data_IF_309663693725
#
_entry.id   IF_309663693725
#
_cell.length_a   1.000
_cell.length_b   1.000
_cell.length_c   1.000
_cell.angle_alpha   90.00
_cell.angle_beta   90.00
_cell.angle_gamma   90.00
#
_symmetry.space_group_name_H-M   'P 1'
#
loop_
_entity.id
_entity.type
_entity.pdbx_description
1 polymer ?
#
# COMPACT_ATOMS: atom_id res chain seq x y z
N UNK A 1 -19.37 -14.79 -8.66
CA UNK A 1 -20.22 -16.10 -8.43
C UNK A 1 -19.86 -17.05 -7.26
N UNK A 2 -17.98 -16.73 -6.84
CA UNK A 2 -17.29 -18.17 -6.08
C UNK A 2 -17.89 -17.97 -4.68
N UNK A 3 -18.70 -16.10 -4.36
CA UNK A 3 -19.20 -16.67 -3.10
C UNK A 3 -20.11 -17.03 -2.31
N UNK A 4 -20.60 -17.55 -2.98
CA UNK A 4 -21.90 -18.57 -2.55
C UNK A 4 -21.66 -20.00 -2.29
N UNK A 5 -21.79 -20.64 -1.64
CA UNK A 5 -21.86 -22.07 -0.99
C UNK A 5 -21.94 -23.15 -2.06
N UNK A 6 -23.36 -22.41 -2.42
CA UNK A 6 -24.46 -23.43 -3.54
C UNK A 6 -24.46 -22.49 -4.47
N UNK A 7 -24.69 -22.89 -5.78
CA UNK A 7 -25.24 -22.60 -6.72
C UNK A 7 -26.83 -21.65 -6.10
N UNK A 8 -26.50 -20.15 -6.45
CA UNK A 8 -27.92 -19.69 -5.85
C UNK A 8 -29.02 -19.57 -7.10
N UNK A 9 -30.02 -19.23 -6.37
CA UNK A 9 -31.54 -19.30 -7.20
C UNK A 9 -32.00 -18.29 -8.20
N UNK A 10 -32.24 -17.85 -9.07
CA UNK A 10 -32.74 -17.06 -9.88
C UNK A 10 -34.13 -16.31 -8.66
N UNK A 11 -34.06 -15.25 -8.84
CA UNK A 11 -35.37 -14.47 -8.20
C UNK A 11 -35.54 -13.69 -8.99
N UNK A 12 -37.56 -12.83 -9.10
CA UNK A 12 -37.48 -11.44 -9.16
C UNK A 12 -38.13 -10.62 -8.14
N UNK A 13 -37.16 -10.16 -7.38
CA UNK A 13 -37.73 -9.42 -6.32
C UNK A 13 -37.44 -7.81 -6.73
N UNK A 14 -38.29 -7.22 -6.76
CA UNK A 14 -38.16 -5.93 -6.81
C UNK A 14 -37.39 -5.36 -5.61
N UNK A 15 -36.50 -4.53 -5.94
CA UNK A 15 -35.32 -4.11 -4.47
C UNK A 15 -35.31 -2.59 -5.20
N UNK A 16 -36.03 -1.37 -4.05
CA UNK A 16 -35.99 -0.04 -3.92
C UNK A 16 -35.29 0.22 -3.09
N UNK A 17 -34.58 0.96 -3.79
CA UNK A 17 -32.75 1.48 -3.24
C UNK A 17 -31.70 1.85 -4.28
N UNK A 18 -30.48 1.31 -4.01
CA UNK A 18 -29.48 1.92 -4.35
C UNK A 18 -29.42 1.72 -5.98
N UNK A 19 -29.57 2.73 -6.95
CA UNK A 19 -29.49 2.83 -8.29
C UNK A 19 -31.06 3.09 -8.64
N UNK A 20 -31.98 3.20 -8.39
CA UNK A 20 -33.40 2.98 -8.80
C UNK A 20 -34.14 1.77 -8.10
N UNK A 21 -35.08 1.51 -9.08
CA UNK A 21 -35.76 0.20 -8.91
C UNK A 21 -35.33 -0.67 -9.68
N UNK A 22 -34.43 -1.41 -8.86
CA UNK A 22 -33.39 -2.91 -9.58
C UNK A 22 -34.16 -4.06 -9.33
N UNK A 23 -34.01 -5.06 -10.15
CA UNK A 23 -34.82 -6.34 -9.67
C UNK A 23 -33.33 -7.29 -9.08
N UNK A 24 -33.30 -7.86 -7.73
CA UNK A 24 -32.93 -8.59 -7.26
C UNK A 24 -32.84 -9.73 -8.20
N UNK A 25 -31.36 -10.47 -9.08
CA UNK A 25 -31.36 -11.50 -9.92
C UNK A 25 -31.02 -12.61 -8.90
N UNK A 26 -30.81 -12.61 -8.72
CA UNK A 26 -30.51 -13.94 -7.25
C UNK A 26 -30.59 -14.10 -5.74
N UNK A 27 -30.84 -15.09 -5.65
CA UNK A 27 -30.12 -15.29 -3.92
C UNK A 27 -30.01 -16.59 -3.52
N UNK A 28 -29.23 -16.41 -2.28
CA UNK A 28 -28.54 -17.73 -1.88
C UNK A 28 -27.45 -17.57 -0.71
N UNK A 29 -27.17 -18.80 -0.22
CA UNK A 29 -25.82 -18.65 0.79
C UNK A 29 -24.55 -18.34 0.76
N UNK A 30 -24.10 -17.06 1.35
CA UNK A 30 -22.70 -16.13 1.03
C UNK A 30 -21.79 -17.01 1.93
N UNK A 31 -20.21 -17.41 1.46
CA UNK A 31 -19.72 -17.40 3.00
C UNK A 31 -18.56 -16.50 2.39
N UNK A 32 -18.21 -15.37 3.45
CA UNK A 32 -17.05 -14.65 3.24
C UNK A 32 -16.06 -14.94 4.33
N UNK A 33 -15.19 -14.90 3.82
CA UNK A 33 -14.15 -14.74 4.81
C UNK A 33 -13.36 -13.64 5.31
N UNK A 34 -13.22 -12.92 6.47
CA UNK A 34 -13.28 -11.89 7.00
C UNK A 34 -12.15 -11.51 7.86
N UNK A 35 -10.95 -10.91 7.80
CA UNK A 35 -10.43 -10.72 9.52
C UNK A 35 -10.39 -9.52 10.27
N UNK A 36 -10.17 -10.28 11.22
CA UNK A 36 -10.79 -8.96 12.68
C UNK A 36 -9.52 -8.23 12.70
N UNK A 37 -9.19 -6.92 13.70
CA UNK A 37 -8.49 -5.92 13.89
C UNK A 37 -7.00 -7.08 14.65
N UNK A 38 -7.58 -8.25 15.28
CA UNK A 38 -6.45 -8.89 15.37
C UNK A 38 -5.93 -9.68 14.54
N UNK A 39 -6.33 -9.15 13.26
CA UNK A 39 -5.77 -10.25 12.17
C UNK A 39 -6.06 -11.96 12.10
N UNK A 40 -6.86 -12.53 12.72
CA UNK A 40 -7.82 -13.57 12.67
C UNK A 40 -8.71 -14.07 11.58
N UNK A 41 -8.85 -14.81 11.35
CA UNK A 41 -9.60 -14.93 10.20
C UNK A 41 -10.83 -15.83 10.48
N UNK A 42 -11.86 -14.92 10.00
CA UNK A 42 -13.54 -15.41 10.68
C UNK A 42 -14.43 -16.08 9.50
N UNK A 43 -15.06 -16.69 9.61
CA UNK A 43 -15.92 -17.15 8.03
C UNK A 43 -17.37 -16.87 8.72
N UNK A 44 -17.98 -15.57 7.71
CA UNK A 44 -19.37 -15.43 7.78
C UNK A 44 -20.10 -15.69 6.81
N UNK A 45 -21.09 -16.84 7.20
CA UNK A 45 -22.22 -18.04 6.54
C UNK A 45 -23.23 -16.70 6.90
N UNK A 46 -24.07 -16.43 5.64
CA UNK A 46 -25.43 -15.90 5.44
C UNK A 46 -25.63 -16.29 4.76
N UNK A 47 -27.22 -16.90 5.07
CA UNK A 47 -28.26 -17.58 4.46
C UNK A 47 -29.12 -16.36 3.79
N UNK A 48 -29.57 -16.56 2.47
CA UNK A 48 -30.69 -15.75 1.87
C UNK A 48 -30.37 -14.60 1.86
N UNK A 49 -28.94 -14.35 1.31
CA UNK A 49 -28.42 -12.92 0.96
C UNK A 49 -28.78 -12.84 -0.62
N UNK A 50 -29.66 -11.45 -0.58
CA UNK A 50 -29.64 -11.45 -2.28
C UNK A 50 -28.40 -10.99 -3.09
N UNK A 51 -28.72 -11.24 -4.55
CA UNK A 51 -26.89 -10.49 -4.87
C UNK A 51 -28.04 -9.83 -6.69
N UNK A 52 -27.65 -8.80 -6.67
CA UNK A 52 -27.76 -7.94 -8.05
C UNK A 52 -27.25 -8.17 -9.06
N UNK A 53 -27.06 -8.49 -10.28
CA UNK A 53 -25.72 -8.76 -11.31
C UNK A 53 -25.06 -7.63 -11.83
N UNK A 54 -25.29 -6.95 -11.88
CA UNK A 54 -24.56 -5.24 -12.07
C UNK A 54 -24.22 -4.65 -10.97
N UNK A 55 -24.43 -5.22 -9.98
CA UNK A 55 -24.31 -4.46 -8.56
C UNK A 55 -22.52 -4.49 -8.44
N UNK A 56 -21.61 -3.25 -8.43
CA UNK A 56 -20.27 -3.67 -8.86
C UNK A 56 -19.73 -4.22 -7.03
N UNK A 57 -20.48 -4.36 -6.05
CA UNK A 57 -20.17 -4.84 -4.81
C UNK A 57 -21.06 -5.33 -4.35
N UNK A 58 -20.89 -6.19 -3.43
CA UNK A 58 -21.44 -7.12 -2.26
C UNK A 58 -22.31 -6.23 -1.34
N UNK A 59 -23.80 -6.23 -1.05
CA UNK A 59 -24.18 -5.46 -0.59
C UNK A 59 -24.16 -6.32 1.13
N UNK A 60 -23.85 -5.54 2.24
CA UNK A 60 -23.68 -6.32 3.83
C UNK A 60 -25.11 -5.62 4.56
N UNK A 61 -26.17 -5.96 4.81
CA UNK A 61 -26.73 -5.76 5.59
C UNK A 61 -26.68 -6.18 7.34
N UNK A 62 -26.02 -5.26 7.63
CA UNK A 62 -26.19 -5.07 9.22
C UNK A 62 -26.99 -5.40 9.73
N UNK A 63 -28.12 -5.67 9.80
CA UNK A 63 -29.56 -6.27 10.54
C UNK A 63 -29.28 -7.67 10.04
N UNK A 64 -28.70 -7.93 8.84
CA UNK A 64 -29.33 -9.35 8.10
C UNK A 64 -28.42 -10.60 8.64
N UNK A 65 -27.04 -9.81 8.45
CA UNK A 65 -25.80 -10.46 8.99
C UNK A 65 -26.13 -10.59 10.97
N UNK A 66 -26.75 -9.92 11.22
CA UNK A 66 -27.09 -10.03 12.95
C UNK A 66 -28.09 -10.74 13.03
N UNK A 67 -29.05 -11.20 12.22
CA UNK A 67 -30.18 -12.17 12.55
C UNK A 67 -29.54 -13.52 11.74
N UNK A 68 -28.68 -13.52 11.12
CA UNK A 68 -27.67 -14.65 10.61
C UNK A 68 -26.83 -15.63 11.72
N UNK A 69 -26.46 -14.89 12.60
CA UNK A 69 -25.67 -15.19 13.74
C UNK A 69 -26.42 -15.66 15.12
N UNK A 70 -27.55 -15.02 15.16
CA UNK A 70 -28.64 -14.85 16.56
C UNK A 70 -27.66 -15.55 17.83
N UNK A 71 -26.75 -14.35 17.95
CA UNK A 71 -26.23 -14.17 19.24
C UNK A 71 -26.85 -12.84 20.27
N UNK A 72 -27.93 -12.74 19.67
CA UNK A 72 -28.93 -11.15 20.37
C UNK A 72 -28.16 -9.95 20.53
N UNK A 73 -27.68 -9.93 21.93
CA UNK A 73 -26.92 -8.35 21.67
C UNK A 73 -25.12 -8.32 21.72
N UNK A 74 -24.56 -9.48 21.48
CA UNK A 74 -23.50 -10.25 20.86
C UNK A 74 -23.22 -10.19 19.74
N UNK A 75 -23.53 -9.60 18.97
CA UNK A 75 -23.57 -9.22 17.37
C UNK A 75 -23.85 -7.49 17.28
N UNK A 76 -22.97 -6.78 17.41
CA UNK A 76 -23.55 -5.41 17.34
C UNK A 76 -22.41 -4.52 16.08
N UNK A 77 -23.31 -4.05 15.15
CA UNK A 77 -22.60 -2.56 14.41
C UNK A 77 -22.90 -1.23 14.90
N UNK A 78 -21.59 -0.85 15.32
CA UNK A 78 -22.03 0.69 15.27
C UNK A 78 -21.23 1.88 14.31
N UNK A 79 -21.54 2.58 13.95
CA UNK A 79 -21.39 3.47 12.99
C UNK A 79 -21.27 4.76 13.50
N UNK A 80 -19.71 5.19 13.36
CA UNK A 80 -19.31 6.07 13.83
C UNK A 80 -18.71 7.08 12.67
N UNK A 81 -18.56 8.99 12.91
CA UNK A 81 -18.18 9.58 11.58
C UNK A 81 -17.32 9.04 10.55
N UNK A 82 -16.39 8.67 10.83
CA UNK A 82 -15.25 8.24 10.12
C UNK A 82 -15.10 6.16 9.94
N UNK A 83 -15.80 5.52 10.61
CA UNK A 83 -15.80 4.19 10.59
C UNK A 83 -16.92 3.55 11.46
N UNK A 84 -17.05 2.41 11.05
CA UNK A 84 -17.99 1.36 11.27
C UNK A 84 -17.30 0.29 11.91
N UNK A 85 -17.71 0.04 13.44
CA UNK A 85 -17.25 -0.99 13.85
C UNK A 85 -18.06 -1.92 14.14
N UNK A 86 -17.79 -3.26 14.30
CA UNK A 86 -18.97 -4.36 13.90
C UNK A 86 -18.27 -5.78 15.33
N UNK A 87 -18.85 -6.06 15.74
CA UNK A 87 -18.38 -6.99 17.06
C UNK A 87 -19.10 -7.62 17.00
N UNK A 88 -18.85 -9.11 16.83
CA UNK A 88 -19.49 -10.36 16.98
C UNK A 88 -18.91 -11.36 17.94
N UNK A 89 -19.75 -12.54 18.27
CA UNK A 89 -19.08 -13.39 19.04
C UNK A 89 -19.36 -13.40 20.48
N UNK A 90 -20.16 -13.02 20.83
CA UNK A 90 -20.64 -11.93 22.03
C UNK A 90 -20.04 -10.99 22.56
N UNK A 91 -19.48 -10.37 21.37
CA UNK A 91 -18.39 -8.71 21.58
C UNK A 91 -17.34 -9.57 21.63
N UNK A 92 -17.00 -10.64 21.64
CA UNK A 92 -15.39 -11.03 21.59
C UNK A 92 -14.37 -10.59 20.48
N UNK A 93 -14.98 -10.56 19.56
CA UNK A 93 -14.03 -10.37 18.29
C UNK A 93 -14.61 -9.31 17.07
N UNK A 94 -13.66 -8.18 16.47
CA UNK A 94 -14.19 -6.51 16.46
C UNK A 94 -13.52 -6.33 14.99
N UNK A 95 -14.62 -5.87 14.21
CA UNK A 95 -13.61 -5.24 12.65
C UNK A 95 -14.00 -4.39 12.37
N UNK A 96 -12.49 -3.16 12.87
CA UNK A 96 -13.12 -1.90 12.42
C UNK A 96 -12.93 -1.64 10.82
N UNK A 97 -13.80 -0.87 10.37
CA UNK A 97 -13.84 -0.42 8.87
C UNK A 97 -13.48 1.01 8.66
N UNK A 98 -12.78 1.84 8.11
CA UNK A 98 -12.34 3.16 8.26
C UNK A 98 -13.61 3.51 6.83
N UNK A 99 -14.18 4.54 7.00
CA UNK A 99 -14.81 4.82 5.78
C UNK A 99 -14.04 5.52 4.50
N UNK A 100 -14.31 5.43 3.36
CA UNK A 100 -13.27 5.80 2.25
C UNK A 100 -14.17 7.54 2.23
N UNK A 101 -12.80 8.34 2.37
CA UNK A 101 -13.29 10.03 2.50
C UNK A 101 -13.85 10.54 1.71
N UNK A 102 -13.88 10.03 0.14
CA UNK A 102 -14.81 10.89 -0.43
C UNK A 102 -16.41 10.14 -0.89
N UNK A 103 -16.54 8.80 -0.56
CA UNK A 103 -17.69 8.56 -0.96
C UNK A 103 -18.80 8.05 0.26
N UNK A 104 -17.78 8.03 1.65
CA UNK A 104 -18.63 7.65 3.01
C UNK A 104 -19.25 6.39 3.09
N UNK A 105 -18.25 5.71 2.09
CA UNK A 105 -19.02 4.24 2.39
C UNK A 105 -17.69 3.79 3.28
N UNK A 106 -18.46 2.68 3.77
CA UNK A 106 -17.37 1.23 4.28
C UNK A 106 -17.28 0.00 3.46
N UNK A 107 -15.82 -0.08 2.93
CA UNK A 107 -15.76 -1.12 2.44
C UNK A 107 -14.75 -1.98 3.35
N UNK A 108 -15.58 -3.76 2.76
CA UNK A 108 -15.12 -5.06 3.27
C UNK A 108 -14.42 -5.38 2.24
N UNK A 109 -13.42 -5.98 2.42
CA UNK A 109 -12.30 -6.87 1.96
C UNK A 109 -12.61 -8.11 2.94
N UNK A 110 -12.48 -9.39 1.74
CA UNK A 110 -12.59 -10.59 2.02
C UNK A 110 -10.44 -10.54 2.74
N UNK A 111 -10.54 -11.26 3.50
CA UNK A 111 -9.06 -12.00 3.97
C UNK A 111 -8.00 -12.04 2.55
N UNK A 112 -7.23 -11.57 2.49
CA UNK A 112 -5.90 -12.07 1.97
C UNK A 112 -5.45 -13.25 2.04
N UNK A 113 -5.44 -13.55 0.62
CA UNK A 113 -4.59 -14.85 0.26
C UNK A 113 -4.13 -15.10 -0.48
N UNK A 114 -2.93 -15.90 -0.71
CA UNK A 114 -2.22 -16.29 -1.70
C UNK A 114 -2.23 -17.24 -2.51
N UNK A 115 -3.40 -17.72 -2.79
CA UNK A 115 -3.85 -18.73 -3.57
C UNK A 115 -3.69 -18.76 -4.89
N UNK A 116 -3.95 -17.59 -5.47
CA UNK A 116 -3.36 -17.22 -7.08
C UNK A 116 -1.63 -17.31 -7.13
N UNK A 117 -1.10 -16.60 -6.70
CA UNK A 117 0.39 -17.08 -6.43
C UNK A 117 0.60 -17.97 -6.23
N UNK A 118 0.14 -18.76 -5.06
CA UNK A 118 0.79 -20.03 -4.86
C UNK A 118 0.17 -21.21 -6.61
N UNK A 119 -0.83 -21.26 -6.87
CA UNK A 119 -1.37 -21.55 -8.17
C UNK A 119 -0.34 -21.29 -9.28
N UNK A 120 -0.11 -20.02 -9.46
CA UNK A 120 0.68 -19.79 -10.69
C UNK A 120 2.19 -20.66 -9.86
N UNK A 121 2.75 -20.50 -9.31
CA UNK A 121 4.00 -21.28 -8.21
C UNK A 121 4.19 -22.55 -9.04
N UNK A 122 2.78 -22.97 -8.06
CA UNK A 122 2.71 -23.88 -9.08
C UNK A 122 2.46 -24.51 -10.15
N UNK A 123 1.54 -24.11 -10.71
CA UNK A 123 2.10 -24.30 -12.69
C UNK A 123 3.51 -23.99 -13.41
N UNK A 124 3.82 -22.83 -13.22
CA UNK A 124 4.89 -22.97 -13.45
C UNK A 124 6.18 -24.36 -12.82
N UNK A 125 6.30 -24.23 -11.38
CA UNK A 125 7.21 -25.55 -10.96
C UNK A 125 6.78 -26.80 -11.81
N UNK A 126 6.04 -27.23 -12.13
CA UNK A 126 5.43 -28.36 -12.70
C UNK A 126 6.01 -28.15 -14.46
N UNK A 127 6.12 -27.41 -14.76
CA UNK A 127 7.07 -27.07 -16.23
C UNK A 127 8.34 -26.82 -15.99
N UNK A 128 8.89 -27.74 -16.60
CA UNK A 128 10.64 -28.80 -16.47
C UNK A 128 11.62 -27.07 -16.87
N UNK A 129 11.17 -26.12 -17.26
CA UNK A 129 11.83 -25.22 -17.25
C UNK A 129 12.32 -24.31 -16.25
N UNK A 130 11.95 -24.79 -14.78
CA UNK A 130 12.41 -24.16 -13.66
C UNK A 130 14.11 -24.11 -13.63
N UNK A 131 14.73 -24.21 -14.42
CA UNK A 131 16.45 -23.56 -14.16
C UNK A 131 16.29 -22.57 -13.11
N UNK A 132 17.07 -23.36 -11.92
CA UNK A 132 17.66 -22.13 -10.97
C UNK A 132 18.22 -21.14 -11.69
N UNK A 133 17.97 -20.19 -11.78
CA UNK A 133 19.03 -18.88 -12.51
C UNK A 133 19.85 -18.67 -11.75
N UNK A 134 20.79 -19.12 -12.16
CA UNK A 134 22.46 -18.69 -11.99
C UNK A 134 22.52 -17.31 -11.44
N UNK A 135 23.17 -16.77 -9.98
CA UNK A 135 23.70 -15.20 -9.64
C UNK A 135 24.66 -14.62 -11.09
N UNK A 136 24.81 -15.43 -11.63
CA UNK A 136 25.63 -14.89 -13.61
C UNK A 136 24.50 -14.29 -14.30
N UNK A 137 23.65 -15.06 -14.46
CA UNK A 137 22.27 -14.44 -15.45
C UNK A 137 21.92 -13.72 -14.86
N UNK A 138 21.89 -13.12 -13.69
CA UNK A 138 21.13 -11.90 -12.68
C UNK A 138 21.98 -10.51 -13.12
N UNK A 139 23.18 -10.62 -13.60
CA UNK A 139 24.22 -9.43 -13.65
C UNK A 139 23.15 -8.95 -15.38
N UNK A 140 23.19 -7.50 -14.87
CA UNK A 140 22.79 -6.83 -15.94
C UNK A 140 23.86 -6.37 -16.91
N UNK A 141 23.79 -6.79 -18.41
CA UNK A 141 24.02 -5.74 -19.49
C UNK A 141 25.74 -5.57 -18.81
N UNK A 142 26.52 -5.40 -19.10
CA UNK A 142 27.58 -4.19 -18.71
C UNK A 142 27.41 -2.98 -20.03
N UNK A 143 27.52 -1.73 -19.54
CA UNK A 143 27.01 -0.22 -20.19
C UNK A 143 28.33 -0.28 -21.08
N UNK A 144 27.78 -0.99 -22.38
CA UNK A 144 28.67 -0.76 -23.41
C UNK A 144 28.57 0.94 -23.98
N UNK A 145 28.94 2.05 -23.48
CA UNK A 145 29.27 3.51 -24.06
C UNK A 145 29.75 3.97 -23.10
N UNK A 146 30.89 3.38 -22.90
CA UNK A 146 31.94 5.59 -22.69
C UNK A 146 31.45 6.47 -23.50
N UNK A 147 31.06 6.86 -22.72
CA UNK A 147 30.72 8.29 -22.80
C UNK A 147 31.52 9.27 -23.01
N UNK A 148 32.50 9.83 -24.07
CA UNK A 148 33.68 10.15 -24.11
C UNK A 148 33.09 11.83 -23.94
N UNK A 149 33.63 12.60 -22.72
CA UNK A 149 33.29 13.92 -22.26
C UNK A 149 34.04 14.59 -22.89
N UNK A 150 33.89 14.98 -24.22
CA UNK A 150 34.32 15.93 -25.28
C UNK A 150 33.56 16.95 -25.83
N UNK A 151 33.32 18.64 -25.93
CA UNK A 151 32.83 18.97 -27.12
C UNK A 151 31.57 19.49 -27.17
N UNK A 152 31.37 20.99 -27.05
CA UNK A 152 30.42 21.96 -27.69
C UNK A 152 28.78 21.80 -27.17
N UNK A 153 27.96 22.45 -26.45
CA UNK A 153 26.76 22.74 -26.32
C UNK A 153 25.94 23.19 -27.78
N UNK A 154 25.57 22.07 -28.39
CA UNK A 154 24.36 22.64 -29.60
C UNK A 154 23.17 21.83 -28.57
N UNK A 155 22.36 23.46 -28.94
CA UNK A 155 21.18 23.19 -28.27
C UNK A 155 19.90 22.25 -29.28
N UNK A 156 20.03 21.38 -28.84
CA UNK A 156 19.40 20.05 -29.77
C UNK A 156 17.84 19.85 -28.47
N UNK A 157 17.01 20.09 -28.82
CA UNK A 157 15.56 19.62 -27.93
C UNK A 157 15.26 18.48 -27.93
N UNK A 158 16.02 17.98 -26.71
CA UNK A 158 15.30 16.28 -26.12
C UNK A 158 13.82 17.20 -25.14
N UNK A 159 12.97 17.09 -25.86
CA UNK A 159 11.96 16.35 -25.56
C UNK A 159 12.07 15.35 -24.48
N UNK A 160 11.92 15.59 -23.08
CA UNK A 160 11.72 14.82 -22.44
C UNK A 160 10.24 13.70 -22.82
N UNK A 161 10.88 13.22 -22.95
CA UNK A 161 9.94 11.55 -22.66
C UNK A 161 9.68 11.29 -21.59
N UNK A 162 9.55 12.28 -20.59
CA UNK A 162 9.13 12.13 -18.98
C UNK A 162 7.43 10.98 -19.42
N UNK A 163 7.94 9.53 -19.44
CA UNK A 163 7.01 8.78 -19.25
C UNK A 163 6.17 8.95 -17.80
N UNK A 164 5.04 9.38 -18.14
CA UNK A 164 4.12 10.08 -16.96
C UNK A 164 3.68 8.73 -16.42
N UNK A 165 3.72 9.18 -14.98
CA UNK A 165 3.39 8.26 -14.05
C UNK A 165 2.24 7.58 -14.13
N UNK A 166 1.34 8.04 -15.13
CA UNK A 166 0.30 7.00 -15.34
C UNK A 166 0.76 6.01 -16.33
N UNK A 167 1.88 5.52 -16.82
CA UNK A 167 1.75 4.29 -17.36
C UNK A 167 2.16 2.82 -16.43
N UNK A 168 2.43 3.09 -15.27
CA UNK A 168 2.82 2.39 -14.10
C UNK A 168 1.71 2.19 -13.57
N UNK A 169 0.23 2.57 -13.91
CA UNK A 169 -1.24 2.34 -13.14
C UNK A 169 -1.75 0.80 -13.12
N UNK A 170 -2.11 0.15 -12.02
CA UNK A 170 -3.10 -0.93 -11.94
C UNK A 170 -4.47 -0.29 -12.16
N UNK A 171 -5.18 -0.83 -13.10
CA UNK A 171 -6.12 -0.85 -13.65
C UNK A 171 -7.48 -0.39 -12.96
N UNK A 172 -7.46 -0.33 -11.95
CA UNK A 172 -8.45 -0.38 -10.52
C UNK A 172 -8.56 1.10 -9.36
N UNK A 173 -7.31 1.68 -9.87
CA UNK A 173 -7.62 3.00 -8.86
C UNK A 173 -8.27 4.42 -10.51
N UNK A 174 -9.14 5.57 -8.88
CA UNK A 174 -9.60 6.41 -10.00
C UNK A 174 -8.82 7.35 -10.26
N UNK A 175 -8.66 7.93 -11.13
CA UNK A 175 -8.15 9.38 -11.34
C UNK A 175 -7.74 10.31 -10.75
N UNK A 176 -8.74 10.74 -10.16
CA UNK A 176 -9.08 12.21 -8.80
C UNK A 176 -7.94 12.11 -7.96
N UNK A 177 -7.41 10.75 -7.34
CA UNK A 177 -5.90 10.85 -6.12
C UNK A 177 -4.77 11.32 -7.17
N UNK A 178 -4.69 11.49 -8.30
CA UNK A 178 -3.00 12.01 -8.85
C UNK A 178 -3.00 13.47 -8.91
N UNK A 179 -4.38 13.80 -9.51
CA UNK A 179 -4.88 14.87 -9.73
C UNK A 179 -4.74 16.23 -8.63
N UNK A 180 -4.92 15.56 -7.95
CA UNK A 180 -4.80 16.47 -6.08
C UNK A 180 -3.35 16.85 -5.92
N UNK A 181 -2.02 15.89 -6.51
CA UNK A 181 -0.96 16.49 -6.22
C UNK A 181 -0.26 17.57 -7.26
N UNK A 182 -0.71 17.25 -8.06
CA UNK A 182 -0.31 18.77 -9.02
C UNK A 182 -0.79 20.09 -8.61
N UNK A 183 -1.95 20.12 -7.58
CA UNK A 183 -3.14 21.43 -7.63
C UNK A 183 -2.14 21.98 -6.31
N UNK A 184 -1.11 21.02 -5.45
CA UNK A 184 -0.92 21.76 -4.13
C UNK A 184 0.35 23.18 -4.14
N UNK A 185 0.89 23.08 -5.27
CA UNK A 185 2.07 23.92 -5.24
C UNK A 185 1.02 25.56 -5.39
N UNK A 186 0.15 25.93 -5.52
CA UNK A 186 -0.28 26.97 -6.16
C UNK A 186 -0.73 27.95 -4.61
N UNK A 187 -0.98 27.12 -3.64
CA UNK A 187 -2.20 27.33 -2.27
C UNK A 187 -1.12 27.97 -1.18
N UNK A 188 -0.07 28.08 -1.55
CA UNK A 188 0.84 28.06 -0.57
C UNK A 188 1.23 30.05 -0.68
N UNK A 189 1.09 30.57 -1.80
CA UNK A 189 1.25 31.90 -1.77
C UNK A 189 0.38 33.17 -0.79
N UNK A 190 -0.69 32.96 -0.55
CA UNK A 190 -1.49 33.74 -0.62
C UNK A 190 -2.30 33.67 0.61
N UNK A 191 -2.39 33.50 1.99
CA UNK A 191 -2.79 33.41 3.00
C UNK A 191 -1.73 34.44 4.35
N UNK A 192 -1.91 35.81 4.40
CA UNK A 192 -1.27 36.66 5.25
C UNK A 192 -2.58 37.10 6.46
N UNK A 193 -2.69 35.94 7.18
CA UNK A 193 -3.32 36.30 8.27
C UNK A 193 -4.05 35.42 9.75
N UNK A 194 -2.92 35.81 10.53
CA UNK A 194 -2.83 36.00 12.14
C UNK A 194 -3.81 35.60 12.53
N UNK A 195 -4.43 34.48 13.46
CA UNK A 195 -5.15 34.65 14.87
C UNK A 195 -4.11 33.80 15.66
N UNK A 196 -3.37 33.83 16.32
CA UNK A 196 -3.08 33.45 17.87
C UNK A 196 -2.60 32.30 17.80
N UNK A 197 -1.41 31.69 17.66
CA UNK A 197 -0.92 30.36 17.86
C UNK A 197 -0.98 29.65 19.80
N UNK A 198 -2.19 29.03 19.81
CA UNK A 198 -1.87 28.23 21.26
C UNK A 198 0.01 27.63 21.41
N UNK A 199 0.51 28.28 22.44
CA UNK A 199 2.22 27.82 22.63
C UNK A 199 2.02 26.52 22.84
N UNK A 200 2.62 25.77 21.58
CA UNK A 200 3.38 24.42 21.90
C UNK A 200 4.36 24.66 22.53
N UNK A 201 4.26 23.94 23.98
CA UNK A 201 5.26 23.58 24.75
C UNK A 201 6.56 23.29 23.27
N UNK A 202 7.40 23.79 23.40
CA UNK A 202 8.24 23.66 23.04
C UNK A 202 9.38 22.46 23.52
N UNK A 203 9.38 21.21 22.96
CA UNK A 203 9.86 20.15 23.74
C UNK A 203 11.34 20.35 23.13
N UNK A 204 12.13 20.49 23.58
CA UNK A 204 13.89 20.39 23.26
C UNK A 204 13.76 19.12 22.59
N UNK A 205 14.55 19.23 21.50
CA UNK A 205 14.85 18.54 20.62
C UNK A 205 16.54 17.50 21.67
N UNK A 206 16.01 16.57 22.13
CA UNK A 206 17.21 16.38 22.79
C UNK A 206 17.64 15.27 21.75
N UNK A 207 18.88 16.60 21.26
CA UNK A 207 19.94 15.46 20.03
C UNK A 207 20.78 14.73 20.80
N UNK A 208 20.20 13.66 21.59
CA UNK A 208 20.44 12.81 21.49
C UNK A 208 21.68 12.05 20.25
N UNK A 209 22.49 12.55 20.53
CA UNK A 209 23.64 12.55 18.83
C UNK A 209 23.62 11.23 19.86
N UNK A 210 23.55 10.21 18.58
CA UNK A 210 23.60 8.55 18.73
C UNK A 210 24.91 8.30 18.49
N UNK A 211 25.64 8.33 19.47
CA UNK A 211 27.25 8.38 19.07
C UNK A 211 27.56 7.20 17.65
N UNK A 212 28.31 7.90 16.84
CA UNK A 212 28.76 6.69 15.83
C UNK A 212 28.97 5.14 16.34
N UNK A 213 27.87 4.83 16.78
CA UNK A 213 28.64 2.93 17.06
C UNK A 213 28.75 2.58 15.58
N UNK A 214 29.64 1.59 15.57
CA UNK A 214 29.99 0.78 14.42
C UNK A 214 28.84 -0.01 13.76
N UNK A 215 27.73 -0.19 14.87
CA UNK A 215 26.24 -0.82 14.34
C UNK A 215 25.62 0.30 13.61
N UNK A 216 25.63 1.65 14.05
CA UNK A 216 25.07 2.67 13.34
C UNK A 216 25.24 3.15 11.96
N UNK A 217 26.88 3.02 11.71
CA UNK A 217 27.37 3.21 10.87
C UNK A 217 27.36 1.79 9.21
N UNK A 218 27.38 1.21 10.33
CA UNK A 218 27.21 -0.22 9.43
C UNK A 218 25.32 -0.05 8.63
N UNK A 219 24.76 -0.08 9.79
CA UNK A 219 23.27 0.46 8.82
C UNK A 219 23.03 1.57 8.33
N UNK A 220 23.53 2.49 8.52
CA UNK A 220 23.60 3.73 7.75
C UNK A 220 23.89 3.43 6.12
N UNK A 221 25.26 2.48 5.80
CA UNK A 221 25.63 1.84 5.06
C UNK A 221 24.54 1.31 4.03
N UNK A 222 24.23 -0.02 5.20
CA UNK A 222 22.60 -0.69 4.78
C UNK A 222 21.54 -0.04 3.94
N UNK A 223 21.27 1.08 4.39
CA UNK A 223 20.41 2.15 4.05
C UNK A 223 20.82 2.99 2.87
N UNK A 224 21.86 3.37 2.91
CA UNK A 224 22.63 4.26 1.52
C UNK A 224 22.83 3.31 0.28
N UNK A 225 22.63 1.79 0.13
CA UNK A 225 23.19 1.02 -0.39
C UNK A 225 21.74 0.30 -0.70
N UNK A 226 20.68 0.78 -0.48
CA UNK A 226 19.37 -0.09 -0.89
C UNK A 226 19.04 -1.55 -0.24
N UNK A 227 19.32 -1.06 0.99
CA UNK A 227 19.24 -2.54 1.75
C UNK A 227 20.11 -3.87 1.22
N UNK A 228 21.76 -3.79 0.94
CA UNK A 228 22.57 -4.66 0.68
C UNK A 228 22.77 -5.32 1.52
N UNK A 229 22.75 -6.93 1.28
CA UNK A 229 22.81 -7.80 2.36
C UNK A 229 24.01 -7.37 3.04
N UNK A 230 24.69 -7.85 4.16
CA UNK A 230 25.54 -7.97 5.41
C UNK A 230 26.71 -8.52 4.69
N UNK A 231 26.42 -9.69 4.40
CA UNK A 231 27.85 -10.50 3.45
C UNK A 231 28.31 -10.09 2.49
N UNK A 232 27.68 -9.14 1.80
CA UNK A 232 28.24 -8.50 0.43
C UNK A 232 28.66 -6.79 1.12
N UNK A 233 28.40 -6.37 1.86
CA UNK A 233 28.68 -5.44 2.88
C UNK A 233 30.26 -5.68 2.88
N UNK A 234 30.13 -6.85 3.93
CA UNK A 234 31.72 -7.50 4.27
C UNK A 234 32.63 -8.04 3.52
N UNK A 235 32.14 -8.30 1.87
CA UNK A 235 32.85 -8.88 0.76
C UNK A 235 33.52 -7.70 0.16
N UNK A 236 32.74 -6.19 0.01
CA UNK A 236 32.96 -5.22 -0.39
C UNK A 236 34.20 -4.55 0.58
N UNK A 237 33.96 -4.54 1.71
CA UNK A 237 34.77 -3.87 2.87
C UNK A 237 36.30 -4.85 2.84
N UNK A 238 36.32 -6.32 2.29
CA UNK A 238 37.72 -7.21 2.74
C UNK A 238 37.90 -7.02 0.92
N UNK A 239 37.13 -6.24 0.53
CA UNK A 239 38.26 -6.12 -0.92
C UNK A 239 38.62 -4.72 -1.65
N UNK A 240 38.71 -3.82 -0.12
CA UNK A 240 39.52 -1.76 -0.48
C UNK A 240 39.11 -1.24 -1.12
N UNK A 241 37.83 -1.43 -1.88
CA UNK A 241 37.27 -0.36 -2.47
C UNK A 241 36.74 0.63 -2.00
N UNK A 242 36.98 1.32 -0.76
CA UNK A 242 36.20 3.01 -0.28
C UNK A 242 36.77 3.67 -1.24
N UNK A 243 37.93 3.78 -2.00
CA UNK A 243 38.25 5.03 -2.44
C UNK A 243 37.40 5.66 -3.96
N UNK A 244 36.01 5.79 -3.44
CA UNK A 244 35.62 6.47 -4.39
C UNK A 244 34.52 7.99 -3.47
N UNK A 245 34.65 8.48 -2.24
CA UNK A 245 34.63 8.99 -1.54
C UNK A 245 35.29 9.99 -1.14
N UNK A 246 36.08 10.70 -1.62
CA UNK A 246 36.48 11.81 -1.70
C UNK A 246 37.27 12.50 -2.84
N UNK A 247 36.73 13.66 -3.06
CA UNK A 247 37.02 14.36 -3.34
C UNK A 247 35.63 15.44 -4.65
N UNK A 248 34.95 16.27 -3.72
CA UNK A 248 35.08 17.56 -4.34
C UNK A 248 34.16 18.31 -3.36
N UNK A 249 34.79 19.79 -3.18
CA UNK A 249 34.26 20.58 -2.55
C UNK A 249 35.11 21.38 -1.13
N UNK A 250 36.22 21.77 -1.97
CA UNK A 250 37.32 22.80 -1.04
C UNK A 250 36.43 23.87 0.22
N UNK A 251 36.88 23.99 0.92
CA UNK A 251 36.51 25.47 1.49
C UNK A 251 37.60 24.89 2.42
N UNK A 252 38.38 26.37 2.28
CA UNK A 252 39.58 26.76 3.23
C UNK A 252 38.82 27.35 4.72
N UNK A 253 39.44 26.89 5.70
CA UNK A 253 40.02 27.47 6.86
C UNK A 253 40.88 27.53 7.45
N UNK A 254 42.14 28.67 7.12
CA UNK A 254 43.41 28.50 7.92
C UNK A 254 43.15 28.78 9.28
N UNK A 255 44.08 28.04 9.96
CA UNK A 255 44.63 28.24 11.10
C UNK A 255 45.90 27.80 11.73
N UNK A 256 46.92 28.48 11.00
CA UNK A 256 48.19 27.80 12.02
C UNK A 256 48.26 28.89 12.93
N UNK A 257 49.03 27.97 14.47
CA UNK A 257 49.36 28.84 15.38
C UNK A 257 50.38 27.50 15.81
N UNK A 258 51.74 27.45 16.32
CA UNK A 258 52.65 26.68 16.94
C UNK A 258 52.98 27.42 18.31
N UNK A 259 53.55 26.07 19.36
CA UNK A 259 54.62 26.66 19.72
C UNK A 259 55.35 25.62 19.00
#
# INVERSE_FOLDING_TARGET
MTDFIYPPVRVDVKVTGIGGAGSATYKGTVKWEIQDDTRVSHSWIIPDTYYHEHSPYRLLSPQHWAQARQEGNGTVCITYHDAVKRFWQDCRYVKTVILDGATNIALIRSKPSYDRFNAFCTAISDTDECRILDETELMSMPAAQLVSDDEELADDDISEASESIRERRPPDLPDVLFDELEHDDEFRNNANTNPARPIYSVVPEDEEVQQQTPQAQFLALHYKHAHLLPEKMQALARRGNQEGMENEGTNQLILHTYP
#
